data_IF_765805122705
#
_entry.id   IF_765805122705
#
_cell.length_a   1.000
_cell.length_b   1.000
_cell.length_c   1.000
_cell.angle_alpha   90.00
_cell.angle_beta   90.00
_cell.angle_gamma   90.00
#
_symmetry.space_group_name_H-M   'P 1'
#
loop_
_entity.id
_entity.type
_entity.pdbx_description
1 polymer ?
#
# COMPACT_ATOMS: atom_id res chain seq x y z
N UNK A 1 31.63 47.98 17.26
CA UNK A 1 32.00 47.12 18.02
C UNK A 1 31.32 45.49 17.72
N UNK A 2 31.65 45.08 17.35
CA UNK A 2 32.22 43.36 16.97
C UNK A 2 32.02 42.72 17.92
N UNK A 3 30.71 41.94 17.32
CA UNK A 3 30.62 40.36 18.17
C UNK A 3 31.47 39.22 17.56
N UNK A 4 32.33 38.85 18.30
CA UNK A 4 33.10 37.07 17.74
C UNK A 4 32.28 36.21 18.18
N UNK A 5 32.23 35.64 17.02
CA UNK A 5 31.91 33.92 17.47
C UNK A 5 33.11 33.03 17.25
N UNK A 6 32.92 32.41 18.03
CA UNK A 6 33.80 31.29 18.12
C UNK A 6 33.77 30.11 17.40
N UNK A 7 34.35 29.60 16.54
CA UNK A 7 34.14 28.06 15.74
C UNK A 7 34.88 27.25 16.23
N UNK A 8 34.31 25.96 17.25
CA UNK A 8 35.63 25.07 17.27
C UNK A 8 34.68 23.71 16.61
N UNK A 9 36.01 22.89 16.70
CA UNK A 9 36.34 21.44 16.65
C UNK A 9 36.09 20.63 15.14
N UNK A 10 37.29 20.41 14.45
CA UNK A 10 37.69 18.98 14.37
C UNK A 10 36.75 18.05 14.71
N UNK A 11 36.94 17.03 12.73
CA UNK A 11 37.00 15.77 13.38
C UNK A 11 37.27 14.85 11.70
N UNK A 12 38.56 14.83 12.02
CA UNK A 12 39.08 13.67 11.11
C UNK A 12 38.87 12.24 10.54
N UNK A 13 38.22 11.91 9.59
CA UNK A 13 38.11 10.61 8.70
C UNK A 13 39.30 9.95 7.88
N UNK A 14 39.96 9.13 8.61
CA UNK A 14 40.43 8.09 8.51
C UNK A 14 39.88 7.21 7.57
N UNK A 15 39.85 6.50 6.14
CA UNK A 15 39.13 6.01 5.55
C UNK A 15 39.79 4.46 5.20
N UNK A 16 39.44 3.57 5.68
CA UNK A 16 39.94 2.19 5.80
C UNK A 16 39.55 1.57 4.56
N UNK A 17 40.94 1.15 4.27
CA UNK A 17 40.92 0.30 2.60
C UNK A 17 40.69 -1.68 3.20
N UNK A 18 39.30 -1.16 2.55
CA UNK A 18 39.27 -2.77 2.73
C UNK A 18 39.38 -3.17 1.28
N UNK A 19 39.60 -4.30 1.32
CA UNK A 19 40.02 -5.54 0.06
C UNK A 19 38.91 -6.13 -0.40
N UNK A 20 38.98 -6.11 -2.11
CA UNK A 20 38.79 -7.22 -2.20
C UNK A 20 38.59 -8.74 -2.08
N UNK A 21 37.17 -9.47 -2.09
CA UNK A 21 36.95 -10.64 -2.32
C UNK A 21 36.42 -10.58 -3.62
N UNK A 22 36.48 -11.27 -4.66
CA UNK A 22 35.83 -12.23 -5.76
C UNK A 22 35.79 -13.31 -5.50
N UNK A 23 34.58 -13.89 -5.54
CA UNK A 23 34.72 -15.05 -6.25
C UNK A 23 33.14 -16.34 -6.46
N UNK A 24 33.12 -16.39 -7.53
CA UNK A 24 31.98 -17.11 -8.37
C UNK A 24 30.71 -16.79 -8.14
N UNK A 25 30.37 -17.12 -9.53
CA UNK A 25 28.67 -16.85 -10.07
C UNK A 25 28.91 -18.32 -10.44
N UNK A 26 27.58 -18.23 -9.84
CA UNK A 26 26.79 -20.18 -10.09
C UNK A 26 25.42 -19.67 -10.39
N UNK A 27 24.95 -20.28 -12.01
CA UNK A 27 23.63 -20.16 -12.50
C UNK A 27 22.85 -21.37 -12.06
N UNK A 28 22.20 -21.54 -11.17
CA UNK A 28 21.12 -22.93 -10.95
C UNK A 28 20.09 -22.64 -12.11
N UNK A 29 19.85 -23.81 -13.49
CA UNK A 29 19.22 -24.11 -13.56
C UNK A 29 18.44 -24.92 -12.73
N UNK A 30 16.89 -24.70 -12.56
CA UNK A 30 15.84 -25.43 -12.34
C UNK A 30 15.15 -26.09 -13.44
N UNK A 31 15.00 -26.91 -13.89
CA UNK A 31 14.30 -27.84 -15.06
C UNK A 31 12.80 -27.77 -14.31
N UNK A 32 12.09 -27.00 -14.34
CA UNK A 32 10.49 -27.09 -14.57
C UNK A 32 9.58 -27.94 -15.39
N UNK A 33 9.86 -29.27 -15.15
CA UNK A 33 8.59 -29.53 -15.69
C UNK A 33 7.71 -29.99 -14.85
N UNK A 34 6.41 -29.96 -15.28
CA UNK A 34 4.76 -30.44 -15.08
C UNK A 34 4.46 -30.70 -14.04
N UNK A 35 3.13 -30.39 -13.49
CA UNK A 35 2.15 -30.95 -13.90
C UNK A 35 0.66 -29.81 -13.56
N UNK A 36 -0.73 -30.22 -14.57
CA UNK A 36 -1.36 -29.64 -14.30
C UNK A 36 -2.24 -30.59 -13.23
N UNK A 37 -2.71 -30.14 -13.02
CA UNK A 37 -3.93 -31.00 -11.74
C UNK A 37 -4.90 -29.69 -11.04
N UNK A 38 -5.89 -29.59 -11.57
CA UNK A 38 -7.49 -29.56 -11.20
C UNK A 38 -7.61 -29.40 -9.95
N UNK A 39 -7.89 -28.54 -8.96
CA UNK A 39 -9.15 -29.08 -8.14
C UNK A 39 -9.93 -27.93 -7.77
N UNK A 40 -10.94 -28.16 -8.47
CA UNK A 40 -12.61 -27.49 -8.06
C UNK A 40 -12.56 -27.73 -6.65
N UNK A 41 -12.14 -26.49 -5.48
CA UNK A 41 -12.67 -26.62 -4.03
C UNK A 41 -13.89 -25.84 -4.03
N UNK A 42 -14.86 -26.61 -4.04
CA UNK A 42 -16.80 -26.20 -3.68
C UNK A 42 -16.12 -25.77 -2.38
N UNK A 43 -16.90 -24.06 -2.52
CA UNK A 43 -17.35 -23.08 -1.18
C UNK A 43 -18.48 -23.28 -1.28
N UNK A 44 -19.31 -23.96 -0.48
CA UNK A 44 -20.87 -23.82 -0.05
C UNK A 44 -21.12 -22.48 0.12
N UNK A 45 -22.27 -22.34 -0.75
CA UNK A 45 -22.80 -20.69 -0.59
C UNK A 45 -24.01 -21.31 0.49
N UNK A 46 -23.67 -20.39 2.05
CA UNK A 46 -24.40 -20.40 2.75
C UNK A 46 -24.19 -18.99 3.42
N UNK A 47 -24.96 -18.52 3.41
CA UNK A 47 -25.71 -17.10 4.22
C UNK A 47 -24.55 -15.86 4.73
N UNK A 48 -24.50 -14.95 4.23
CA UNK A 48 -24.28 -13.84 4.97
C UNK A 48 -25.50 -13.11 4.29
N UNK A 49 -26.24 -12.72 5.62
CA UNK A 49 -27.79 -11.99 5.23
C UNK A 49 -26.92 -11.07 6.31
N UNK A 50 -27.18 -9.95 5.57
CA UNK A 50 -27.30 -8.43 7.00
C UNK A 50 -26.61 -8.27 7.89
N UNK A 51 -25.32 -7.59 8.59
CA UNK A 51 -26.13 -6.27 9.09
C UNK A 51 -24.83 -4.66 8.84
N UNK A 52 -24.67 -4.01 7.97
CA UNK A 52 -24.15 -2.55 8.11
C UNK A 52 -24.96 -1.65 7.29
N UNK A 53 -25.36 -0.67 7.76
CA UNK A 53 -25.53 0.66 7.51
C UNK A 53 -25.56 1.03 5.68
N UNK A 54 -26.59 0.95 5.01
CA UNK A 54 -26.94 2.41 4.28
C UNK A 54 -26.19 2.59 3.17
N UNK A 55 -25.01 2.46 2.53
CA UNK A 55 -24.37 2.51 1.46
C UNK A 55 -24.66 1.92 0.41
N UNK A 56 -24.66 2.10 -0.69
CA UNK A 56 -24.57 2.27 -2.26
C UNK A 56 -23.38 1.14 -2.40
N UNK A 57 -23.55 -0.88 -1.76
CA UNK A 57 -22.58 -1.18 -2.08
C UNK A 57 -22.27 -1.44 -3.39
N UNK A 58 -21.53 -0.95 -4.14
CA UNK A 58 -21.34 -1.69 -5.43
C UNK A 58 -20.24 -3.13 -5.68
N UNK A 59 -21.03 -3.94 -6.36
CA UNK A 59 -20.52 -5.53 -6.16
C UNK A 59 -19.34 -5.90 -6.34
N UNK A 60 -18.62 -4.79 -7.01
CA UNK A 60 -17.32 -5.26 -7.32
C UNK A 60 -16.48 -4.90 -6.13
N UNK A 61 -16.70 -3.88 -5.52
CA UNK A 61 -15.65 -4.03 -4.38
C UNK A 61 -15.71 -4.76 -3.12
N UNK A 62 -14.93 -5.34 -2.45
CA UNK A 62 -14.89 -6.23 -1.61
C UNK A 62 -15.44 -5.61 -0.69
N UNK A 63 -16.42 -6.60 0.65
CA UNK A 63 -16.49 -5.95 2.25
C UNK A 63 -15.54 -4.95 2.75
N UNK A 64 -14.18 -6.14 2.55
CA UNK A 64 -13.15 -5.67 3.43
C UNK A 64 -12.75 -4.86 3.37
N UNK A 65 -13.21 -3.46 2.03
CA UNK A 65 -12.34 -2.56 1.75
C UNK A 65 -13.40 -1.50 2.61
N UNK A 66 -14.32 -1.44 2.58
CA UNK A 66 -15.56 -0.60 3.62
C UNK A 66 -14.94 -0.87 4.96
N UNK A 67 -14.99 -1.80 5.43
CA UNK A 67 -14.61 -1.76 6.85
C UNK A 67 -12.99 -1.25 7.12
N UNK A 68 -12.36 -1.33 6.07
CA UNK A 68 -11.17 -0.92 6.32
C UNK A 68 -11.35 0.49 6.27
N UNK A 69 -12.26 1.15 5.57
CA UNK A 69 -12.64 2.74 5.16
C UNK A 69 -13.02 2.89 6.40
N UNK A 70 -13.65 2.59 6.70
CA UNK A 70 -14.50 3.36 8.11
C UNK A 70 -13.73 3.43 9.41
N UNK A 71 -12.42 2.40 9.64
CA UNK A 71 -11.36 2.31 10.30
C UNK A 71 -10.79 3.15 10.41
N UNK A 72 -10.38 3.71 9.14
CA UNK A 72 -9.57 4.68 8.94
C UNK A 72 -10.28 6.40 8.96
N UNK A 73 -11.32 6.52 8.63
CA UNK A 73 -11.98 7.61 8.71
C UNK A 73 -12.11 7.60 10.05
N UNK A 74 -12.44 6.83 11.12
CA UNK A 74 -12.30 6.90 12.52
C UNK A 74 -11.47 7.50 13.21
N UNK A 75 -10.15 6.89 12.97
CA UNK A 75 -8.89 6.56 13.51
C UNK A 75 -7.83 7.35 13.16
N UNK A 76 -7.74 7.73 11.49
CA UNK A 76 -7.01 8.55 10.40
C UNK A 76 -5.19 7.63 11.02
N UNK A 77 -5.66 6.09 10.74
CA UNK A 77 -4.59 5.34 10.79
C UNK A 77 -5.02 3.88 10.47
N UNK A 78 -4.13 3.54 9.96
CA UNK A 78 -4.13 2.02 9.55
C UNK A 78 -4.74 1.03 10.44
N UNK A 79 -5.71 -0.07 10.55
CA UNK A 79 -5.75 -1.15 11.39
C UNK A 79 -4.64 -2.44 11.85
N UNK A 80 -4.32 -2.47 13.19
CA UNK A 80 -3.42 -3.14 13.43
C UNK A 80 -3.30 -4.49 12.77
N UNK A 81 -1.82 -4.49 12.76
CA UNK A 81 -1.15 -5.77 11.82
C UNK A 81 -1.33 -4.95 9.95
N UNK A 82 -2.19 -3.81 9.63
CA UNK A 82 -1.99 -3.25 8.42
C UNK A 82 -1.07 -1.93 8.06
N UNK A 83 -0.73 -2.25 6.84
CA UNK A 83 0.62 -1.13 6.59
C UNK A 83 -0.88 0.50 5.46
N UNK A 84 -0.34 1.15 6.30
CA UNK A 84 -0.66 2.09 5.09
C UNK A 84 -0.61 3.42 5.84
N UNK A 85 -1.37 5.16 4.99
CA UNK A 85 -1.28 6.00 5.83
C UNK A 85 0.15 7.19 5.26
N UNK A 86 0.64 6.41 4.33
CA UNK A 86 2.07 6.60 3.48
C UNK A 86 1.06 7.80 2.46
N UNK A 87 1.95 9.30 1.87
CA UNK A 87 1.29 9.80 0.47
C UNK A 87 1.55 8.78 -0.77
N UNK A 88 -0.04 9.10 -1.12
CA UNK A 88 0.00 8.51 -3.00
C UNK A 88 0.27 9.43 -3.47
N UNK A 89 1.50 9.20 -4.45
CA UNK A 89 2.02 10.63 -5.47
C UNK A 89 0.93 10.71 -6.70
N UNK A 90 -0.26 9.79 -7.20
CA UNK A 90 -0.93 9.77 -8.08
C UNK A 90 -0.49 10.30 -9.52
N UNK A 91 0.72 10.00 -9.48
CA UNK A 91 1.79 10.62 -10.88
C UNK A 91 1.51 10.31 -12.16
N UNK A 92 0.23 8.88 -12.40
CA UNK A 92 -0.05 8.71 -13.26
C UNK A 92 -1.45 9.02 -13.65
N UNK A 93 -2.31 9.92 -12.88
CA UNK A 93 -3.27 10.58 -12.76
C UNK A 93 -4.44 9.98 -13.13
N UNK A 94 -4.36 8.64 -12.69
CA UNK A 94 -5.70 8.34 -12.84
C UNK A 94 -6.96 8.64 -11.39
N UNK A 95 -6.10 9.24 -10.81
CA UNK A 95 -7.15 10.31 -9.44
C UNK A 95 -7.56 11.66 -10.17
N UNK A 96 -8.38 12.25 -9.64
CA UNK A 96 -8.70 13.67 -9.80
C UNK A 96 -7.25 14.48 -8.94
N UNK A 97 -6.97 15.52 -9.75
CA UNK A 97 -5.85 16.44 -9.45
C UNK A 97 -6.09 17.27 -8.59
N UNK A 98 -7.38 17.54 -8.19
CA UNK A 98 -7.98 19.03 -7.69
C UNK A 98 -9.00 18.46 -6.30
N UNK A 99 -9.36 18.77 -5.66
CA UNK A 99 -10.10 18.56 -4.29
C UNK A 99 -11.68 19.52 -5.01
N UNK A 100 -13.07 19.18 -4.23
CA UNK A 100 -14.29 19.83 -4.33
C UNK A 100 -13.49 21.30 -4.74
N UNK A 101 -13.12 21.93 -3.77
CA UNK A 101 -12.79 23.15 -3.72
C UNK A 101 -11.90 23.43 -4.30
N UNK A 102 -11.07 23.30 -5.17
CA UNK A 102 -10.25 23.21 -6.66
C UNK A 102 -8.49 23.37 -6.20
N UNK A 103 -8.46 22.88 -5.09
CA UNK A 103 -7.11 22.64 -4.36
C UNK A 103 -6.15 21.34 -5.04
N UNK A 104 -4.89 21.67 -5.13
CA UNK A 104 -4.47 20.41 -5.25
C UNK A 104 -4.89 18.65 -4.15
N UNK A 105 -4.97 17.71 -4.82
CA UNK A 105 -5.43 16.48 -4.05
C UNK A 105 -4.71 15.77 -3.28
N UNK A 106 -4.91 15.64 -2.01
CA UNK A 106 -3.93 15.25 -1.45
C UNK A 106 -4.56 13.72 -0.58
N UNK A 107 -3.73 12.77 -1.18
CA UNK A 107 -3.75 10.98 -1.62
C UNK A 107 -2.98 10.30 -0.16
N UNK A 108 -3.59 9.17 0.52
CA UNK A 108 -2.62 8.60 0.83
C UNK A 108 -3.33 7.24 0.87
N UNK A 109 -2.47 6.10 0.71
CA UNK A 109 -2.66 5.08 0.62
C UNK A 109 -2.86 3.98 1.65
N UNK A 110 -3.19 2.59 1.41
CA UNK A 110 -3.25 1.48 2.78
C UNK A 110 -3.42 0.41 1.78
N UNK A 111 -3.29 -0.64 2.92
CA UNK A 111 -3.49 -2.05 2.47
C UNK A 111 -5.14 -2.15 2.91
N UNK A 112 -5.21 -3.35 2.28
CA UNK A 112 -7.34 -3.57 2.51
C UNK A 112 -7.13 -5.14 3.02
N UNK A 113 -5.71 -5.67 3.08
CA UNK A 113 -5.64 -7.04 3.70
C UNK A 113 -4.33 -7.01 5.01
N UNK A 114 -4.31 -7.81 6.06
CA UNK A 114 -3.37 -7.76 6.77
C UNK A 114 -1.86 -7.84 6.56
N UNK A 115 -0.86 -7.67 7.13
CA UNK A 115 0.66 -7.92 6.70
C UNK A 115 0.76 -9.09 7.07
N UNK A 116 1.25 -10.25 6.29
CA UNK A 116 1.49 -11.48 6.61
C UNK A 116 3.09 -11.64 6.82
N UNK A 117 3.38 -12.26 7.80
CA UNK A 117 5.63 -12.81 7.72
C UNK A 117 5.32 -13.46 6.82
N UNK A 118 6.77 -13.04 6.15
CA UNK A 118 7.05 -13.49 4.66
C UNK A 118 6.25 -13.96 3.61
N UNK A 119 5.04 -12.90 3.56
CA UNK A 119 4.25 -13.12 2.63
C UNK A 119 4.26 -11.36 2.02
N UNK A 120 3.78 -11.52 0.32
CA UNK A 120 3.66 -10.04 -0.39
C UNK A 120 2.31 -9.20 0.73
N UNK A 121 2.12 -7.93 0.45
CA UNK A 121 0.84 -7.71 0.80
C UNK A 121 -0.38 -7.79 0.13
N UNK A 122 0.12 -8.23 -1.50
CA UNK A 122 -1.20 -8.35 -1.81
C UNK A 122 -1.41 -7.10 -3.39
N UNK A 123 -1.95 -7.41 -5.00
CA UNK A 123 -2.03 -5.85 -5.31
C UNK A 123 -2.94 -4.97 -4.71
N UNK A 124 -3.84 -5.51 -4.20
CA UNK A 124 -5.44 -4.62 -3.36
C UNK A 124 -4.72 -3.23 -2.84
N UNK A 125 -5.43 -2.26 -3.01
CA UNK A 125 -5.10 -0.94 -2.09
C UNK A 125 -6.43 -0.51 -1.82
N UNK A 126 -6.42 0.23 -0.83
CA UNK A 126 -7.27 1.55 -0.94
C UNK A 126 -6.53 2.77 -0.55
N UNK A 127 -6.90 3.98 -1.62
CA UNK A 127 -6.58 5.35 -1.46
C UNK A 127 -7.87 6.52 -1.11
N UNK A 128 -7.65 7.06 -0.19
CA UNK A 128 -8.55 8.19 0.50
C UNK A 128 -8.01 9.52 -0.13
N UNK A 129 -8.80 10.43 -0.43
CA UNK A 129 -8.69 11.82 0.05
C UNK A 129 -9.58 12.12 1.14
N UNK A 130 -9.74 13.54 1.70
CA UNK A 130 -10.46 14.56 2.84
C UNK A 130 -11.86 13.74 2.59
N UNK A 131 -12.22 14.57 1.16
CA UNK A 131 -13.83 13.38 0.26
C UNK A 131 -13.67 11.75 0.16
N UNK A 132 -12.96 11.71 -0.71
CA UNK A 132 -13.17 10.41 -1.70
C UNK A 132 -12.70 9.14 -1.44
N UNK A 133 -12.69 7.80 -1.88
CA UNK A 133 -11.95 7.02 -1.65
C UNK A 133 -12.18 6.33 -2.92
N UNK A 134 -11.07 5.73 -3.00
CA UNK A 134 -11.26 4.47 -4.21
C UNK A 134 -10.57 3.52 -4.17
N UNK A 135 -10.37 2.07 -4.68
CA UNK A 135 -10.32 0.80 -4.45
C UNK A 135 -9.83 0.54 -5.78
N UNK A 136 -8.35 0.12 -5.68
CA UNK A 136 -7.54 -0.66 -6.74
C UNK A 136 -7.47 -2.07 -6.50
N UNK A 137 -7.93 -3.26 -7.40
CA UNK A 137 -7.97 -4.35 -7.34
C UNK A 137 -5.95 -4.96 -7.99
N UNK A 138 -5.55 -3.80 -8.37
CA UNK A 138 -4.62 -4.55 -9.73
C UNK A 138 -3.17 -3.43 -9.32
N UNK A 139 -3.37 -2.82 -8.31
CA UNK A 139 -2.13 -2.11 -7.41
C UNK A 139 -1.89 -0.61 -8.33
N UNK A 140 -2.62 -0.10 -8.23
CA UNK A 140 -2.59 1.28 -8.97
C UNK A 140 -3.08 1.13 -10.65
N UNK A 141 -2.95 -0.25 -10.93
CA UNK A 141 -3.53 0.27 -12.45
C UNK A 141 -5.32 0.95 -13.19
N UNK A 142 -6.21 0.38 -12.13
CA UNK A 142 -7.48 0.74 -12.62
C UNK A 142 -8.17 1.24 -11.27
N UNK A 143 -8.91 2.05 -10.90
CA UNK A 143 -9.71 2.92 -9.82
C UNK A 143 -11.05 2.10 -9.96
N UNK A 144 -11.96 2.17 -8.59
CA UNK A 144 -13.26 2.11 -8.67
C UNK A 144 -13.44 2.97 -7.51
N UNK A 145 -14.31 3.85 -7.47
CA UNK A 145 -14.28 5.08 -6.29
C UNK A 145 -15.24 4.35 -5.75
N UNK A 146 -15.51 4.56 -4.42
CA UNK A 146 -16.54 4.58 -3.20
C UNK A 146 -17.20 5.51 -2.71
N UNK A 147 -18.65 4.99 -3.50
CA UNK A 147 -19.62 6.42 -3.22
C UNK A 147 -20.03 5.80 -1.83
#
# INVERSE_FOLDING_TARGET
MIHRFKSATTRNYLFWLFTFFALACQPATDNYQKTAASSQGAISKKDIKSDVSGRPVNSKIPKKVYTVLDYIRKHDRAPDGYVGGRKFGNFEKHLPLNDSNGRPARYREWDVNPKKKGKNRGAERLVTSEEKAWYTRDHYENFEEIK
#
